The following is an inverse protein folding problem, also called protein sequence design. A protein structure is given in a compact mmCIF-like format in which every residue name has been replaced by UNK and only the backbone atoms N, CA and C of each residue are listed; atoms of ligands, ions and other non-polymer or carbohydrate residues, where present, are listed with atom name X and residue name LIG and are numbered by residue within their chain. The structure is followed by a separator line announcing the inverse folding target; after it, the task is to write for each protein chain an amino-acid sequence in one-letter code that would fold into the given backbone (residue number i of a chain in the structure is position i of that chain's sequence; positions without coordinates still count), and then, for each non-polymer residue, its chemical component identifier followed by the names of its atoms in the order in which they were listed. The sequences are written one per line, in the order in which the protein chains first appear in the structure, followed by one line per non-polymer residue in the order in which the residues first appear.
data_IF_588146188032
#
_entry.id   IF_588146188032
#
_cell.length_a   1.000
_cell.length_b   1.000
_cell.length_c   1.000
_cell.angle_alpha   90.00
_cell.angle_beta   90.00
_cell.angle_gamma   90.00
#
_symmetry.space_group_name_H-M   'P 1'
#
loop_
_entity.id
_entity.type
_entity.pdbx_description
1 polymer ?
#
# COMPACT_ATOMS: atom_id res chain seq x y z
N UNK A 1 -8.74 -9.78 11.99
CA UNK A 1 -8.91 -7.96 12.41
C UNK A 1 -9.45 -7.91 10.59
N UNK A 2 -10.81 -6.96 11.17
CA UNK A 2 -11.65 -6.80 9.55
C UNK A 2 -10.63 -5.91 9.35
N UNK A 3 -10.52 -6.49 8.02
CA UNK A 3 -9.72 -5.72 6.67
C UNK A 3 -9.90 -4.08 6.55
N UNK A 4 -8.69 -3.70 6.88
CA UNK A 4 -7.75 -2.04 7.10
C UNK A 4 -7.62 -1.73 5.79
N UNK A 5 -8.25 -0.60 4.98
CA UNK A 5 -7.89 0.04 3.55
C UNK A 5 -6.47 0.38 3.29
N UNK A 6 -5.75 -0.27 2.33
CA UNK A 6 -4.40 0.11 2.10
C UNK A 6 -4.33 0.62 0.45
N UNK A 7 -3.48 1.64 0.95
CA UNK A 7 -2.78 2.37 -0.15
C UNK A 7 -1.98 1.60 -0.40
N UNK A 8 -1.55 1.75 -2.09
CA UNK A 8 -0.68 1.12 -2.43
C UNK A 8 -0.14 2.21 -3.94
N UNK A 9 1.39 1.98 -4.46
CA UNK A 9 1.34 2.99 -4.93
C UNK A 9 2.19 1.67 -6.09
N UNK A 10 2.00 1.67 -7.24
CA UNK A 10 2.92 1.76 -8.58
C UNK A 10 3.86 2.01 -8.85
N UNK A 11 4.99 2.10 -8.39
CA UNK A 11 6.24 3.00 -8.42
C UNK A 11 6.58 3.29 -9.93
N UNK A 12 5.97 2.33 -11.09
CA UNK A 12 6.54 2.80 -12.62
C UNK A 12 5.54 3.89 -13.04
N UNK A 13 4.16 3.81 -12.62
CA UNK A 13 3.56 4.70 -13.42
C UNK A 13 3.35 5.85 -12.31
N UNK A 14 3.53 5.83 -11.12
CA UNK A 14 3.78 6.60 -9.65
C UNK A 14 1.91 6.81 -9.71
N UNK A 15 1.29 5.80 -9.72
CA UNK A 15 -0.33 5.78 -9.57
C UNK A 15 -0.13 5.30 -8.24
N UNK A 16 -1.41 6.10 -7.51
CA UNK A 16 -1.64 6.12 -5.89
C UNK A 16 -2.91 4.96 -6.23
N UNK A 17 -3.28 3.79 -5.82
CA UNK A 17 -4.59 2.80 -5.54
C UNK A 17 -4.50 3.09 -4.29
N UNK A 18 -5.88 2.54 -4.07
CA UNK A 18 -6.79 2.45 -2.90
C UNK A 18 -8.06 1.23 -2.93
N UNK A 19 -7.26 0.10 -1.76
CA UNK A 19 -8.27 -0.47 -2.01
C UNK A 19 -9.18 -0.82 -0.23
N UNK A 20 -9.81 -1.32 -0.33
CA UNK A 20 -10.86 -1.89 0.67
C UNK A 20 -10.04 -2.53 1.56
N UNK A 21 -9.28 -3.65 1.06
CA UNK A 21 -8.62 -4.70 2.42
C UNK A 21 -7.45 -4.92 2.18
N UNK A 22 -6.75 -5.20 2.89
CA UNK A 22 -5.92 -6.23 2.83
C UNK A 22 -5.75 -7.20 1.54
N UNK A 23 -6.56 -8.31 1.79
CA UNK A 23 -6.46 -9.22 0.78
C UNK A 23 -7.33 -9.08 -0.51
N UNK A 24 -8.10 -7.62 -0.90
CA UNK A 24 -7.83 -6.86 -1.85
C UNK A 24 -6.76 -6.73 -2.41
N UNK A 25 -5.72 -6.18 -1.81
CA UNK A 25 -4.57 -5.18 -1.85
C UNK A 25 -3.38 -6.60 -2.35
N UNK A 26 -3.65 -7.78 -1.68
CA UNK A 26 -2.47 -8.63 -2.54
C UNK A 26 -3.26 -9.73 -3.18
N UNK A 27 -4.52 -9.48 -3.56
CA UNK A 27 -4.90 -10.44 -4.67
C UNK A 27 -4.92 -9.25 -5.94
N UNK A 28 -4.62 -8.15 -5.84
CA UNK A 28 -4.34 -7.12 -6.78
C UNK A 28 -2.91 -7.05 -7.74
N UNK A 29 -1.66 -6.71 -6.29
CA UNK A 29 -0.52 -6.50 -6.43
C UNK A 29 0.45 -8.01 -6.01
N UNK A 30 0.66 -8.64 -7.56
CA UNK A 30 0.92 -9.50 -8.06
C UNK A 30 2.48 -10.08 -7.10
N UNK A 31 2.69 -10.96 -6.41
CA UNK A 31 3.74 -11.28 -5.75
C UNK A 31 5.08 -10.99 -5.89
N UNK A 32 5.20 -11.53 -7.36
CA UNK A 32 6.57 -10.93 -8.29
C UNK A 32 6.76 -9.68 -8.53
N UNK A 33 5.81 -8.75 -8.51
CA UNK A 33 5.86 -7.39 -9.14
C UNK A 33 6.54 -6.92 -7.78
N UNK A 34 5.54 -6.89 -6.35
CA UNK A 34 5.78 -7.08 -4.98
C UNK A 34 7.42 -7.18 -4.59
N UNK A 35 7.94 -8.46 -4.95
CA UNK A 35 9.07 -8.78 -4.91
C UNK A 35 10.32 -7.80 -5.49
N UNK A 36 10.03 -7.53 -7.10
CA UNK A 36 10.42 -5.88 -7.91
C UNK A 36 10.61 -5.10 -7.31
N UNK A 37 9.88 -4.82 -6.15
CA UNK A 37 9.98 -3.43 -5.71
C UNK A 37 8.74 -2.15 -6.66
N UNK A 38 7.83 -2.63 -7.26
CA UNK A 38 7.27 -2.37 -8.41
C UNK A 38 6.04 -1.79 -7.33
N UNK A 39 6.10 -1.91 -5.95
CA UNK A 39 4.22 -1.63 -5.40
C UNK A 39 5.29 -1.15 -4.03
N UNK A 40 4.79 -0.11 -3.28
CA UNK A 40 4.99 0.45 -2.07
C UNK A 40 3.27 0.58 -0.71
N UNK A 41 3.78 0.08 0.24
CA UNK A 41 2.55 -0.32 0.51
C UNK A 41 2.15 0.35 1.88
N UNK A 42 1.21 1.38 2.15
CA UNK A 42 0.28 1.65 3.62
C UNK A 42 -0.66 1.59 4.23
N UNK A 43 -0.89 1.54 5.63
CA UNK A 43 -2.33 1.29 6.16
C UNK A 43 -2.99 2.15 5.88
N UNK A 44 -4.20 2.41 6.25
CA UNK A 44 -5.51 3.52 6.47
C UNK A 44 -5.04 4.93 6.88
N UNK A 45 -4.06 4.84 7.95
CA UNK A 45 -3.21 5.67 8.67
C UNK A 45 -2.34 6.17 7.89
N UNK A 46 -1.97 5.96 6.96
CA UNK A 46 -0.63 6.05 6.01
C UNK A 46 0.82 5.58 6.58
N UNK A 47 0.49 4.95 7.90
CA UNK A 47 1.77 4.27 7.93
C UNK A 47 2.46 3.10 6.99
N UNK A 48 3.80 3.33 7.05
CA UNK A 48 4.93 2.37 6.16
C UNK A 48 3.93 0.71 6.37
N UNK A 49 3.99 0.19 5.26
CA UNK A 49 3.64 -1.52 5.57
C UNK A 49 5.04 -1.88 4.58
N UNK A 50 5.57 -3.39 4.77
CA UNK A 50 6.23 -3.74 3.80
C UNK A 50 5.74 -4.97 3.90
N UNK A 51 6.37 -5.84 2.45
CA UNK A 51 6.03 -7.43 2.12
C UNK A 51 6.56 -8.33 3.00
N UNK A 52 6.18 -9.30 3.55
CA UNK A 52 6.73 -10.57 4.10
C UNK A 52 6.08 -11.95 3.53
N UNK A 53 7.23 -12.07 3.14
CA UNK A 53 7.02 -13.61 2.07
C UNK A 53 6.67 -15.02 2.58
N UNK A 54 5.48 -15.11 3.00
CA UNK A 54 5.20 -16.57 3.95
C UNK A 54 5.79 -17.72 2.84
N UNK A 55 5.28 -17.91 1.46
CA UNK A 55 5.48 -18.83 0.22
C UNK A 55 6.51 -17.88 -0.87
N UNK A 56 8.22 -18.32 -0.87
CA UNK A 56 8.74 -17.65 -1.98
C UNK A 56 8.24 -17.50 -3.22
N UNK A 57 8.05 -16.47 -4.25
CA UNK A 57 8.11 -16.81 -5.46
C UNK A 57 8.50 -17.80 -6.19
N UNK A 58 8.02 -18.38 -7.63
CA UNK A 58 8.66 -19.85 -8.13
C UNK A 58 9.81 -19.03 -9.52
N UNK A 59 10.89 -18.98 -8.94
CA UNK A 59 11.43 -18.67 -10.51
C UNK A 59 11.82 -19.71 -11.44
N UNK A 60 11.30 -20.39 -12.43
CA UNK A 60 11.64 -21.54 -13.21
C UNK A 60 11.54 -21.08 -14.26
N UNK A 61 12.48 -22.34 -15.13
CA UNK A 61 12.96 -22.11 -16.57
C UNK A 61 11.96 -21.93 -17.56
N UNK A 62 10.30 -22.29 -17.22
CA UNK A 62 9.28 -22.08 -17.74
C UNK A 62 8.29 -21.70 -17.44
N UNK A 63 8.29 -21.14 -15.98
CA UNK A 63 7.32 -20.31 -15.46
C UNK A 63 7.09 -19.44 -14.33
N UNK A 64 7.08 -18.44 -13.92
CA UNK A 64 7.21 -17.68 -12.98
C UNK A 64 5.79 -17.84 -12.15
N UNK A 65 5.83 -18.44 -10.37
CA UNK A 65 4.36 -18.30 -9.70
C UNK A 65 4.69 -17.56 -8.89
N UNK A 66 3.50 -16.87 -8.70
CA UNK A 66 3.19 -16.20 -7.26
C UNK A 66 3.37 -17.13 -6.29
N UNK A 67 4.39 -16.41 -5.02
CA UNK A 67 4.22 -16.97 -4.16
C UNK A 67 2.84 -16.21 -2.93
N UNK A 68 3.38 -16.46 -1.83
CA UNK A 68 2.15 -15.96 -0.86
C UNK A 68 3.03 -15.02 0.26
N UNK A 69 2.24 -13.20 0.55
CA UNK A 69 2.90 -12.83 1.37
C UNK A 69 1.75 -11.84 2.45
N UNK A 70 2.38 -11.16 3.22
CA UNK A 70 1.15 -10.91 4.03
C UNK A 70 2.25 -9.11 4.10
N UNK A 71 1.20 -8.00 4.72
CA UNK A 71 1.65 -7.16 4.77
C UNK A 71 2.30 -6.58 6.25
N UNK A 72 3.33 -6.27 6.49
CA UNK A 72 3.72 -5.85 8.30
C UNK A 72 4.05 -4.58 8.01
N UNK A 73 4.16 -3.85 9.45
CA UNK A 73 4.68 -2.70 9.63
C UNK A 73 5.77 -2.63 9.10
N UNK A 74 6.27 -1.21 8.74
CA UNK A 74 7.96 -0.93 8.10
C UNK A 74 8.04 0.08 9.00
N UNK A 75 8.93 0.30 10.09
CA UNK A 75 8.89 1.18 11.20
C UNK A 75 10.27 1.84 10.58
N UNK A 76 10.61 1.62 9.48
CA UNK A 76 12.04 2.29 8.60
C UNK A 76 11.53 2.54 7.00
N UNK A 77 10.60 3.01 6.21
CA UNK A 77 9.43 3.37 5.45
C UNK A 77 9.04 4.82 5.70
N UNK A 78 9.25 5.71 4.96
CA UNK A 78 8.72 6.99 5.02
C UNK A 78 6.98 7.03 4.70
N UNK A 79 6.55 7.43 5.78
CA UNK A 79 5.09 7.89 5.51
C UNK A 79 4.26 8.56 4.38
N UNK A 80 3.04 8.18 4.37
CA UNK A 80 2.17 8.14 2.70
C UNK A 80 2.18 9.75 2.69
N UNK A 81 1.92 10.30 3.84
CA UNK A 81 1.50 11.79 3.41
C UNK A 81 2.95 12.63 3.10
N UNK A 82 4.21 12.17 3.53
CA UNK A 82 5.24 13.17 3.21
C UNK A 82 5.83 12.36 1.36
N UNK A 83 4.69 11.79 0.99
CA UNK A 83 5.22 11.16 -0.23
C UNK A 83 4.23 11.70 -1.23
N UNK A 84 2.79 12.16 -0.82
CA UNK A 84 1.93 12.14 -1.66
C UNK A 84 1.87 13.52 -2.49
N UNK A 85 2.88 14.00 -2.71
CA UNK A 85 3.64 15.49 -3.85
C UNK A 85 4.55 15.02 -4.77
N UNK A 86 5.07 13.79 -4.98
CA UNK A 86 5.59 12.88 -5.92
C UNK A 86 4.80 11.83 -6.62
N UNK A 87 3.69 12.10 -6.27
CA UNK A 87 3.32 10.50 -6.60
C UNK A 87 2.17 11.57 -8.32
N UNK A 88 2.44 10.78 -9.34
CA UNK A 88 1.50 11.61 -10.58
C UNK A 88 0.06 10.71 -10.62
N UNK A 89 -0.23 10.97 -9.49
CA UNK A 89 -2.30 10.55 -9.76
C UNK A 89 -2.61 9.89 -8.51
N UNK A 90 -4.02 9.62 -8.43
CA UNK A 90 -4.66 9.09 -7.34
C UNK A 90 -5.32 8.19 -8.59
N UNK A 91 -5.26 6.90 -8.51
CA UNK A 91 -6.60 6.34 -9.05
C UNK A 91 -8.00 6.38 -8.81
N UNK A 92 -9.01 5.91 -9.83
CA UNK A 92 -10.23 7.01 -9.42
C UNK A 92 -10.40 5.57 -8.63
N UNK A 93 -11.53 5.91 -7.36
CA UNK A 93 -11.74 5.28 -6.32
C UNK A 93 -13.11 5.43 -5.51
N UNK A 94 -13.67 4.95 -4.88
CA UNK A 94 -14.84 4.99 -3.99
C UNK A 94 -14.72 5.88 -2.80
N UNK A 95 -13.65 6.00 -2.19
CA UNK A 95 -13.37 6.47 -1.07
C UNK A 95 -12.89 8.18 -1.12
N UNK A 96 -11.94 8.37 -1.77
CA UNK A 96 -11.38 9.62 -2.59
C UNK A 96 -11.81 10.48 -3.54
N UNK A 97 -12.29 11.79 -3.91
CA UNK A 97 -12.65 12.56 -4.89
C UNK A 97 -11.81 13.34 -5.18
N UNK A 98 -10.18 12.94 -4.42
CA UNK A 98 -9.49 13.98 -4.75
C UNK A 98 -8.01 13.86 -4.12
N UNK A 99 -6.82 13.79 -4.69
CA UNK A 99 -5.76 14.01 -3.63
C UNK A 99 -5.99 14.35 -2.79
N UNK A 100 -6.25 16.14 -2.74
CA UNK A 100 -6.75 16.78 -1.64
C UNK A 100 -7.72 16.04 -0.62
N UNK A 101 -8.56 15.70 -0.91
CA UNK A 101 -9.39 14.80 0.05
C UNK A 101 -8.53 13.61 0.43
N UNK A 102 -7.61 12.83 0.26
CA UNK A 102 -6.97 11.88 0.88
C UNK A 102 -5.86 12.68 1.65
N UNK A 103 -5.23 13.61 1.65
CA UNK A 103 -4.67 14.24 2.42
C UNK A 103 -5.03 15.07 3.53
N UNK A 104 -6.31 15.29 3.41
CA UNK A 104 -7.23 15.91 4.27
C UNK A 104 -7.34 14.57 5.60
N UNK A 105 -7.56 13.37 5.09
CA UNK A 105 -7.91 12.30 5.85
C UNK A 105 -7.25 11.86 6.71
N UNK A 106 -5.43 11.54 6.18
CA UNK A 106 -4.40 11.31 6.80
C UNK A 106 -4.15 12.07 7.39
N UNK A 107 -4.32 13.86 7.13
CA UNK A 107 -3.61 14.66 8.73
C UNK A 107 -4.48 14.37 9.65
N UNK A 108 -6.11 14.16 9.12
CA UNK A 108 -7.02 13.92 10.33
C UNK A 108 -6.61 12.28 11.50
N UNK A 109 -6.85 11.33 10.87
CA UNK A 109 -6.16 10.05 11.30
C UNK A 109 -4.84 10.36 12.19
N UNK A 110 -3.85 10.91 11.63
CA UNK A 110 -2.43 11.02 12.83
C UNK A 110 -2.91 12.12 13.79
N UNK A 111 -3.56 12.98 13.79
CA UNK A 111 -4.81 13.46 14.78
C UNK A 111 -5.20 12.70 15.71
N UNK A 112 -6.16 12.24 15.49
CA UNK A 112 -6.48 11.18 16.56
C UNK A 112 -5.75 10.23 17.47
N UNK A 113 -4.55 9.71 16.69
CA UNK A 113 -3.82 8.49 17.53
C UNK A 113 -2.89 9.35 18.59
N UNK A 114 -2.57 10.95 18.42
CA UNK A 114 -1.94 11.33 19.29
C UNK A 114 -3.22 11.77 20.69
N UNK A 115 -4.11 11.70 20.30
CA UNK A 115 -5.05 12.12 21.22
C UNK A 115 -5.76 10.54 22.57
N UNK A 116 -4.65 9.36 22.13
CA UNK A 116 -5.13 7.78 22.95
C UNK A 116 -3.63 7.52 23.59
N UNK A 117 -3.39 8.11 24.07
CA UNK A 117 -1.69 7.91 24.60
C UNK A 117 -1.71 8.30 26.04
#
# INVERSE_FOLDING_TARGET
TLGTMIFALATDEQTLFVFQSTEEAIAYCEGVDVEAGDWIFWDEGGSPLQAEFTTPNHHGRFSIGNGAYRLVPDPSGDALISLLGRFGGLEKNQFFASATALRDHLVGTARGTEHSA
#
